data_IF_269672501237
#
_entry.id   IF_269672501237
#
_cell.length_a   1.000
_cell.length_b   1.000
_cell.length_c   1.000
_cell.angle_alpha   90.00
_cell.angle_beta   90.00
_cell.angle_gamma   90.00
#
_symmetry.space_group_name_H-M   'P 1'
#
loop_
_entity.id
_entity.type
_entity.pdbx_description
1 polymer ?
#
# COMPACT_ATOMS: atom_id res chain seq x y z
N UNK A 1 15.39 5.70 14.72
CA UNK A 1 14.51 6.54 15.19
C UNK A 1 14.97 8.02 13.68
N UNK A 2 13.97 8.79 13.73
CA UNK A 2 13.41 9.32 12.62
C UNK A 2 12.67 8.97 11.57
N UNK A 3 11.39 8.45 11.62
CA UNK A 3 10.60 8.33 10.58
C UNK A 3 9.42 9.96 10.43
N UNK A 4 9.70 10.80 10.47
CA UNK A 4 9.02 12.39 10.68
C UNK A 4 8.31 12.36 9.25
N UNK A 5 8.11 11.83 8.39
CA UNK A 5 7.35 11.91 7.19
C UNK A 5 6.55 10.56 6.86
N UNK A 6 6.21 9.76 7.62
CA UNK A 6 5.23 8.87 7.13
C UNK A 6 3.87 9.67 6.73
N UNK A 7 3.72 9.89 5.83
CA UNK A 7 2.40 11.04 4.99
C UNK A 7 3.80 11.94 4.40
N UNK A 8 3.70 11.82 3.34
CA UNK A 8 3.51 12.76 2.05
C UNK A 8 2.45 13.39 1.80
N UNK A 9 1.76 14.73 2.83
CA UNK A 9 1.24 15.03 2.26
C UNK A 9 1.63 15.97 1.21
N UNK A 10 1.73 16.01 0.20
CA UNK A 10 2.95 17.03 -0.72
C UNK A 10 2.12 17.86 -1.32
N UNK A 11 2.75 19.39 -0.45
CA UNK A 11 2.13 20.82 -0.95
C UNK A 11 1.56 20.75 -1.81
N UNK A 12 2.05 20.26 -3.14
CA UNK A 12 2.41 20.40 -4.73
C UNK A 12 0.91 19.47 -5.02
N UNK A 13 0.67 18.92 -4.69
CA UNK A 13 -0.83 17.83 -4.59
C UNK A 13 -2.13 18.45 -4.09
N UNK A 14 -1.67 19.40 -2.78
CA UNK A 14 -3.04 20.01 -2.08
C UNK A 14 -2.99 21.52 -3.01
N UNK A 15 -1.80 22.17 -3.99
CA UNK A 15 -2.50 23.46 -4.47
C UNK A 15 -2.73 24.43 -3.45
N UNK A 16 -2.27 24.67 -2.65
CA UNK A 16 -2.29 25.47 -1.44
C UNK A 16 -3.70 25.22 -0.32
N UNK A 17 -4.41 24.02 -0.01
CA UNK A 17 -5.28 23.40 0.57
C UNK A 17 -4.39 22.59 1.64
N UNK A 18 -5.23 23.17 3.44
CA UNK A 18 -4.62 22.38 4.01
C UNK A 18 -4.61 20.97 3.87
N UNK A 19 -3.72 20.20 4.23
CA UNK A 19 -3.48 18.76 4.57
C UNK A 19 -4.73 17.90 5.64
N UNK A 20 -5.36 17.63 4.56
CA UNK A 20 -6.51 16.58 5.65
C UNK A 20 -6.62 15.46 5.45
N UNK A 21 -5.73 14.66 6.84
CA UNK A 21 -5.32 13.29 6.57
C UNK A 21 -6.57 12.23 6.14
N UNK A 22 -7.62 12.57 6.77
CA UNK A 22 -8.92 11.77 6.38
C UNK A 22 -9.61 11.74 5.18
N UNK A 23 -8.95 13.04 4.58
CA UNK A 23 -9.73 13.49 3.38
C UNK A 23 -8.81 13.09 2.23
N UNK A 24 -7.45 12.98 1.74
CA UNK A 24 -6.40 12.98 1.14
C UNK A 24 -5.66 11.62 0.92
N UNK A 25 -5.81 10.65 1.99
CA UNK A 25 -5.28 10.22 1.99
C UNK A 25 -3.37 9.67 2.27
N UNK A 26 -2.67 9.31 2.73
CA UNK A 26 -1.27 9.22 2.77
C UNK A 26 -0.51 8.36 1.72
N UNK A 27 0.36 9.25 1.95
CA UNK A 27 1.08 8.57 0.32
C UNK A 27 2.72 8.26 1.01
N UNK A 28 3.64 7.59 0.59
CA UNK A 28 4.58 6.97 0.80
C UNK A 28 5.48 6.24 -0.16
N UNK A 29 7.14 6.93 0.01
CA UNK A 29 7.99 6.64 -1.26
C UNK A 29 9.03 6.03 -0.18
N UNK A 30 9.36 4.42 -0.22
CA UNK A 30 10.42 3.80 0.72
C UNK A 30 11.84 3.99 0.03
N UNK A 31 12.17 4.54 0.95
CA UNK A 31 13.87 4.56 0.90
C UNK A 31 14.47 4.03 1.29
N UNK A 32 16.25 4.09 1.16
CA UNK A 32 17.17 3.04 1.03
C UNK A 32 17.16 2.93 2.64
N UNK A 33 17.37 1.35 3.05
CA UNK A 33 17.15 1.69 4.35
C UNK A 33 15.93 1.21 6.02
N UNK A 34 14.71 1.98 4.68
CA UNK A 34 13.72 1.64 5.31
C UNK A 34 13.10 0.12 5.78
N UNK A 35 12.41 -0.02 6.86
CA UNK A 35 12.42 -1.46 6.83
C UNK A 35 10.99 -1.79 6.56
N UNK A 36 10.60 -2.49 6.02
CA UNK A 36 9.46 -3.47 6.32
C UNK A 36 8.32 -3.26 7.73
N UNK A 37 9.06 -3.71 8.97
CA UNK A 37 8.45 -3.99 10.11
C UNK A 37 8.36 -2.48 10.49
N UNK A 38 8.98 -1.52 10.23
CA UNK A 38 8.94 -0.17 10.62
C UNK A 38 8.05 0.64 9.86
N UNK A 39 7.56 0.34 8.63
CA UNK A 39 6.54 1.00 7.85
C UNK A 39 5.16 0.30 8.15
N UNK A 40 5.09 -0.94 8.59
CA UNK A 40 3.73 -1.42 9.15
C UNK A 40 3.64 -0.84 10.93
N UNK A 41 4.69 -1.08 11.40
CA UNK A 41 4.40 -0.17 12.81
C UNK A 41 3.97 1.35 12.59
N UNK A 42 3.81 2.35 11.87
CA UNK A 42 3.96 3.73 11.36
C UNK A 42 2.86 3.54 10.86
N UNK A 43 1.74 2.84 9.62
CA UNK A 43 0.84 2.76 9.00
C UNK A 43 -0.12 1.78 9.68
N UNK A 44 0.27 0.64 10.41
CA UNK A 44 -0.75 0.17 10.81
C UNK A 44 -1.22 -1.09 9.12
N UNK A 45 -1.02 -1.21 8.09
CA UNK A 45 -0.30 -1.58 7.21
C UNK A 45 -0.15 -3.06 7.26
N UNK A 46 -0.42 -4.20 6.77
CA UNK A 46 0.31 -5.63 6.93
C UNK A 46 0.63 -5.52 5.62
N UNK A 47 2.03 -5.77 5.16
CA UNK A 47 3.03 -5.91 4.07
C UNK A 47 3.28 -7.21 4.07
N UNK A 48 3.48 -7.82 5.32
CA UNK A 48 4.30 -9.59 4.65
C UNK A 48 2.91 -10.25 5.61
N UNK A 49 2.14 -9.85 6.13
CA UNK A 49 0.81 -10.26 6.98
C UNK A 49 -0.35 -10.21 6.31
N UNK A 50 -1.31 -11.04 6.45
CA UNK A 50 -2.57 -11.35 5.87
C UNK A 50 -3.33 -10.51 7.11
N UNK A 51 -4.30 -9.77 6.89
CA UNK A 51 -5.69 -9.73 7.60
C UNK A 51 -6.73 -10.07 7.58
N UNK A 52 -6.56 -11.36 7.32
CA UNK A 52 -7.75 -12.08 7.40
C UNK A 52 -7.58 -13.65 7.27
N UNK A 53 -6.07 -13.92 7.69
CA UNK A 53 -5.72 -15.39 7.87
C UNK A 53 -3.98 -15.34 8.72
N UNK A 54 -3.38 -16.15 9.59
CA UNK A 54 -2.90 -16.22 9.58
C UNK A 54 -1.35 -16.48 9.26
N UNK A 55 -1.37 -17.06 7.75
CA UNK A 55 -0.58 -16.86 6.80
C UNK A 55 0.30 -15.58 6.67
N UNK A 56 1.39 -15.94 6.84
CA UNK A 56 2.70 -14.66 6.40
C UNK A 56 3.23 -14.79 4.91
N UNK A 57 4.21 -14.14 4.13
CA UNK A 57 5.32 -14.30 3.20
C UNK A 57 6.18 -14.40 3.89
N UNK A 58 6.72 -15.85 3.16
CA UNK A 58 6.67 -16.68 1.52
C UNK A 58 5.82 -17.32 1.64
N UNK A 59 5.52 -17.68 2.53
CA UNK A 59 4.25 -18.67 3.00
C UNK A 59 3.17 -18.98 1.34
N UNK A 60 2.86 -20.25 0.85
CA UNK A 60 2.57 -20.43 -0.39
C UNK A 60 0.95 -20.03 -0.68
N UNK A 61 0.19 -20.12 0.40
CA UNK A 61 -0.87 -19.35 0.38
C UNK A 61 -1.43 -17.95 1.06
N UNK A 62 -0.21 -17.14 1.10
CA UNK A 62 -0.09 -15.76 1.60
C UNK A 62 -1.16 -14.34 0.18
N UNK A 63 -1.78 -14.39 0.85
CA UNK A 63 -2.79 -12.88 0.10
C UNK A 63 -2.21 -11.73 0.88
N UNK A 64 -1.93 -11.06 0.26
CA UNK A 64 -1.93 -9.42 0.93
C UNK A 64 -3.24 -8.41 0.76
N UNK A 65 -3.28 -8.16 2.05
CA UNK A 65 -4.66 -7.29 2.08
C UNK A 65 -4.59 -6.05 1.36
N UNK A 66 -4.02 -6.01 0.07
CA UNK A 66 -3.78 -5.19 -0.59
C UNK A 66 -5.51 -4.68 -1.60
N UNK A 67 -5.94 -3.73 -2.41
CA UNK A 67 -6.36 -3.36 -2.84
C UNK A 67 -5.84 -3.38 -4.03
N UNK A 68 -5.05 -3.36 -4.33
CA UNK A 68 -4.15 -2.91 -5.66
C UNK A 68 -2.63 -2.88 -5.78
N UNK A 69 -1.56 -3.71 -6.48
CA UNK A 69 -0.62 -3.70 -6.85
C UNK A 69 -0.37 -3.27 -8.62
N UNK A 70 0.66 -2.63 -8.60
CA UNK A 70 0.79 -1.72 -10.17
C UNK A 70 2.48 -1.69 -10.33
N UNK A 71 2.73 -2.35 -11.16
CA UNK A 71 4.14 -2.53 -11.70
C UNK A 71 4.20 -1.25 -12.82
N UNK A 72 5.13 -0.23 -12.11
CA UNK A 72 5.04 1.10 -13.05
C UNK A 72 6.56 1.02 -13.40
N UNK A 73 7.51 -0.31 -14.00
CA UNK A 73 8.92 -0.78 -14.65
C UNK A 73 9.97 -0.32 -13.63
N UNK A 74 9.86 1.02 -12.82
CA UNK A 74 10.58 1.09 -12.25
C UNK A 74 10.35 1.15 -10.58
N UNK A 75 9.75 1.22 -10.43
CA UNK A 75 8.95 1.03 -9.42
C UNK A 75 7.11 0.28 -9.26
N UNK A 76 7.27 0.05 -7.69
CA UNK A 76 6.14 -0.35 -7.52
C UNK A 76 4.78 0.12 -6.71
N UNK A 77 3.67 0.35 -7.23
CA UNK A 77 2.94 0.86 -6.30
C UNK A 77 1.73 -0.37 -5.32
N UNK A 78 1.49 0.22 -4.19
CA UNK A 78 0.62 -0.51 -3.44
C UNK A 78 -0.46 0.29 -3.15
N UNK A 79 -1.66 -0.20 -2.95
CA UNK A 79 -2.82 0.47 -2.41
C UNK A 79 -3.52 -0.29 -1.62
N UNK A 80 -3.73 0.48 -0.11
CA UNK A 80 -4.32 0.11 1.07
C UNK A 80 -5.66 1.19 0.90
N UNK A 81 -7.10 0.73 0.85
CA UNK A 81 -7.97 1.12 1.45
C UNK A 81 -8.56 0.59 3.32
N UNK A 82 -8.38 1.44 3.78
CA UNK A 82 -8.52 0.92 5.18
C UNK A 82 -9.75 1.44 5.92
N UNK A 83 -10.75 2.38 5.40
CA UNK A 83 -11.97 2.04 5.96
C UNK A 83 -12.97 2.66 4.52
N UNK A 84 -14.36 2.66 4.94
CA UNK A 84 -14.98 2.55 3.93
C UNK A 84 -15.86 3.95 3.40
N UNK A 85 -14.82 4.99 3.94
CA UNK A 85 -14.98 6.59 3.66
C UNK A 85 -14.00 6.71 2.49
N UNK A 86 -13.16 6.16 2.16
CA UNK A 86 -12.37 6.22 0.78
C UNK A 86 -10.59 6.28 1.60
N UNK A 87 -10.36 6.58 2.79
CA UNK A 87 -8.90 6.92 2.93
C UNK A 87 -7.98 5.51 2.95
N UNK A 88 -6.98 5.78 1.99
CA UNK A 88 -6.19 5.04 1.86
C UNK A 88 -4.70 5.72 2.01
N UNK A 89 -3.78 4.46 1.86
CA UNK A 89 -2.55 4.49 1.74
C UNK A 89 -1.81 3.94 0.46
N UNK A 90 -1.04 4.95 -0.45
CA UNK A 90 -0.48 4.57 -1.59
C UNK A 90 1.28 4.43 -1.38
N UNK A 91 1.97 2.87 -1.09
CA UNK A 91 3.02 2.81 -0.90
C UNK A 91 4.24 2.62 -2.31
N UNK A 92 4.73 3.65 -2.62
CA UNK A 92 5.40 3.32 -3.08
C UNK A 92 6.97 2.79 -3.02
N UNK A 93 6.88 1.70 -3.95
CA UNK A 93 8.87 0.73 -3.90
C UNK A 93 9.42 1.30 -5.04
N UNK A 94 10.44 1.85 -4.77
CA UNK A 94 11.49 2.03 -6.05
C UNK A 94 12.07 0.68 -6.38
N UNK A 95 12.41 0.37 -7.47
CA UNK A 95 13.16 -1.15 -8.25
C UNK A 95 14.61 -0.69 -7.84
N UNK A 96 15.10 0.17 -6.66
CA UNK A 96 17.10 0.20 -6.96
C UNK A 96 17.45 -0.35 -5.66
N UNK A 97 19.11 -0.11 -5.88
CA UNK A 97 19.53 -0.81 -4.46
C UNK A 97 19.53 -0.28 -3.31
N UNK A 98 19.82 -0.65 -2.08
CA UNK A 98 19.27 -0.24 -0.97
C UNK A 98 17.54 -0.21 -0.09
N UNK A 99 16.85 -0.72 -1.52
CA UNK A 99 15.31 -1.27 -0.96
C UNK A 99 15.63 -2.17 0.05
N UNK A 100 14.66 -2.44 0.99
CA UNK A 100 14.66 -3.74 1.75
C UNK A 100 13.85 -4.99 0.68
N UNK A 101 14.92 -6.02 0.99
CA UNK A 101 14.22 -7.30 -0.39
C UNK A 101 13.29 -7.47 0.35
N UNK A 102 12.97 -7.53 1.59
CA UNK A 102 11.79 -7.70 1.93
C UNK A 102 10.01 -7.20 0.87
N UNK A 103 10.30 -6.58 0.38
CA UNK A 103 9.52 -5.58 -0.62
C UNK A 103 9.13 -6.23 -1.77
N UNK A 104 10.26 -7.02 -1.83
CA UNK A 104 9.62 -8.66 -3.05
C UNK A 104 8.20 -8.83 -3.00
N UNK A 105 7.91 -9.27 -2.08
CA UNK A 105 6.70 -9.48 -1.36
C UNK A 105 5.48 -9.00 -2.43
N UNK A 106 5.91 -7.55 -2.48
CA UNK A 106 4.96 -6.78 -3.22
C UNK A 106 4.32 -7.63 -5.23
N UNK A 107 5.63 -7.66 -5.55
CA UNK A 107 5.28 -8.55 -6.77
C UNK A 107 4.57 -9.52 -7.43
N UNK A 108 4.83 -10.66 -5.80
CA UNK A 108 5.20 -12.03 -6.40
C UNK A 108 3.37 -12.60 -5.59
N UNK A 109 2.54 -11.39 -5.47
CA UNK A 109 1.25 -11.56 -4.81
C UNK A 109 0.62 -11.66 -6.80
N UNK A 110 1.09 -10.66 -7.28
CA UNK A 110 0.62 -10.27 -8.54
C UNK A 110 0.11 -11.45 -9.80
N UNK A 111 0.01 -12.40 -9.23
CA UNK A 111 -0.20 -14.01 -10.42
C UNK A 111 -1.94 -13.82 -10.09
N UNK A 112 -2.78 -13.83 -9.27
CA UNK A 112 -3.91 -13.95 -9.22
C UNK A 112 -4.82 -12.08 -9.78
N UNK A 113 -4.70 -11.76 -11.42
CA UNK A 113 -5.90 -11.57 -12.02
C UNK A 113 -7.04 -11.78 -11.59
N UNK A 114 -7.64 -10.44 -10.50
CA UNK A 114 -9.18 -10.59 -10.20
C UNK A 114 -9.95 -10.92 -11.38
N UNK A 115 -10.49 -12.31 -11.93
CA UNK A 115 -11.48 -12.03 -13.29
C UNK A 115 -12.95 -11.72 -12.43
N UNK A 116 -13.16 -11.29 -11.84
CA UNK A 116 -14.89 -10.95 -11.27
C UNK A 116 -14.84 -9.75 -10.87
N UNK A 117 -14.12 -8.58 -11.05
CA UNK A 117 -14.52 -7.28 -11.18
C UNK A 117 -16.35 -6.69 -11.08
N UNK A 118 -16.81 -7.06 -11.82
CA UNK A 118 -18.38 -6.48 -12.59
C UNK A 118 -19.27 -6.48 -11.64
N UNK A 119 -19.24 -7.69 -10.07
CA UNK A 119 -20.28 -7.86 -9.67
C UNK A 119 -20.02 -7.31 -8.45
N UNK A 120 -19.25 -6.78 -7.62
CA UNK A 120 -18.77 -6.37 -6.27
C UNK A 120 -19.02 -4.69 -6.27
N UNK A 121 -18.94 -4.17 -7.36
CA UNK A 121 -19.23 -2.70 -7.52
C UNK A 121 -20.42 -2.43 -7.70
N UNK A 122 -21.67 -3.61 -8.16
CA UNK A 122 -22.96 -3.19 -8.53
C UNK A 122 -23.84 -3.77 -7.15
N UNK A 123 -23.33 -4.17 -5.96
CA UNK A 123 -23.83 -4.45 -4.75
C UNK A 123 -23.79 -2.94 -3.66
N UNK A 124 -23.25 -2.50 -3.48
CA UNK A 124 -22.51 -1.03 -3.04
C UNK A 124 -23.75 0.34 -3.04
N UNK A 125 -24.22 0.89 -4.36
CA UNK A 125 -25.17 1.53 -4.58
C UNK A 125 -24.39 2.87 -4.62
N UNK A 126 -23.27 3.23 -4.74
CA UNK A 126 -22.26 3.86 -5.08
C UNK A 126 -22.12 4.67 -6.72
N UNK A 127 -23.31 5.43 -7.01
CA UNK A 127 -22.87 5.56 -8.78
C UNK A 127 -21.57 6.56 -8.75
#
# INVERSE_FOLDING_TARGET
>A
MVVPDVGLCRKQILNGEPCEYHLHGEFIVVGPGDRVAALEKATSVAILGSYFADSRFPHRDFVPGTEAIEDHGFRFEVVYVLNNEGFGIGIFVPKREGIDSQYSAVPLTRRHRWPHLPALFRQTGID
#
